data_IF_300439036553
#
_entry.id   IF_300439036553
#
_cell.length_a   1.000
_cell.length_b   1.000
_cell.length_c   1.000
_cell.angle_alpha   90.00
_cell.angle_beta   90.00
_cell.angle_gamma   90.00
#
_symmetry.space_group_name_H-M   'P 1'
#
loop_
_entity.id
_entity.type
_entity.pdbx_description
1 polymer ?
2 non-polymer ?
3 non-polymer ?
4 non-polymer ?
5 non-polymer ?
6 water ?
#
# COMPACT_ATOMS: atom_id res chain seq x y z
N UNK A 122 24.87 -12.82 -20.68
CA UNK A 122 24.87 -11.67 -21.57
C UNK A 122 24.24 -10.44 -20.94
N UNK A 123 24.73 -9.26 -21.29
CA UNK A 123 24.22 -8.05 -20.66
C UNK A 123 22.76 -7.80 -21.06
N UNK A 124 22.43 -7.99 -22.34
CA UNK A 124 21.05 -7.83 -22.79
C UNK A 124 20.10 -8.77 -22.05
N UNK A 125 20.54 -10.00 -21.85
CA UNK A 125 19.70 -10.97 -21.16
C UNK A 125 19.48 -10.52 -19.74
N UNK A 126 20.55 -10.06 -19.11
CA UNK A 126 20.45 -9.64 -17.72
C UNK A 126 19.61 -8.41 -17.57
N UNK A 127 19.55 -7.58 -18.62
CA UNK A 127 18.81 -6.32 -18.62
C UNK A 127 17.40 -6.43 -19.20
N UNK A 128 17.04 -7.61 -19.68
CA UNK A 128 15.77 -7.80 -20.35
C UNK A 128 14.57 -7.53 -19.44
N UNK A 129 13.71 -6.63 -19.88
CA UNK A 129 12.50 -6.32 -19.15
C UNK A 129 12.71 -5.41 -17.94
N UNK A 130 13.93 -4.89 -17.80
CA UNK A 130 14.27 -3.99 -16.71
C UNK A 130 14.31 -2.59 -17.27
N UNK A 131 13.37 -1.76 -16.85
CA UNK A 131 13.24 -0.44 -17.44
C UNK A 131 14.24 0.56 -16.86
N UNK A 132 15.04 0.13 -15.88
CA UNK A 132 15.98 1.04 -15.22
C UNK A 132 17.46 0.78 -15.51
N UNK A 133 17.77 -0.31 -16.20
CA UNK A 133 19.14 -0.60 -16.64
C UNK A 133 19.10 -1.21 -18.02
N UNK A 134 20.08 -0.84 -18.84
CA UNK A 134 20.16 -1.37 -20.20
C UNK A 134 21.35 -2.31 -20.33
N UNK A 135 21.34 -3.12 -21.38
CA UNK A 135 22.46 -3.97 -21.67
C UNK A 135 23.74 -3.18 -21.89
N UNK A 136 23.63 -2.04 -22.58
CA UNK A 136 24.76 -1.15 -22.82
C UNK A 136 25.39 -0.67 -21.52
N UNK A 137 24.55 -0.32 -20.55
CA UNK A 137 25.05 0.15 -19.27
C UNK A 137 25.81 -0.96 -18.54
N UNK A 138 25.28 -2.17 -18.60
CA UNK A 138 25.93 -3.28 -17.92
C UNK A 138 27.27 -3.62 -18.61
N UNK A 139 27.28 -3.66 -19.94
CA UNK A 139 28.51 -3.93 -20.67
C UNK A 139 29.53 -2.84 -20.45
N UNK A 140 29.05 -1.59 -20.34
CA UNK A 140 29.96 -0.47 -20.11
C UNK A 140 30.66 -0.60 -18.77
N UNK A 141 29.90 -1.02 -17.77
CA UNK A 141 30.42 -1.17 -16.42
C UNK A 141 31.45 -2.29 -16.44
N UNK A 142 31.09 -3.40 -17.08
CA UNK A 142 31.99 -4.55 -17.20
C UNK A 142 33.30 -4.10 -17.83
N UNK A 143 33.22 -3.38 -18.94
CA UNK A 143 34.42 -3.01 -19.69
C UNK A 143 35.31 -2.01 -18.94
N UNK A 144 34.71 -1.24 -18.04
CA UNK A 144 35.44 -0.25 -17.25
C UNK A 144 36.20 -0.88 -16.07
N UNK A 145 35.84 -2.11 -15.72
CA UNK A 145 36.45 -2.78 -14.56
C UNK A 145 37.62 -3.66 -15.03
N UNK A 146 38.84 -3.30 -14.64
CA UNK A 146 40.02 -4.03 -15.05
C UNK A 146 40.23 -5.33 -14.29
N UNK A 147 41.07 -6.20 -14.85
CA UNK A 147 41.34 -7.50 -14.24
C UNK A 147 41.83 -7.40 -12.81
N UNK A 148 42.54 -6.31 -12.51
CA UNK A 148 43.14 -6.13 -11.18
C UNK A 148 42.43 -5.13 -10.31
N UNK A 149 41.20 -4.79 -10.68
CA UNK A 149 40.41 -3.89 -9.88
C UNK A 149 40.20 -4.43 -8.48
N UNK A 150 40.35 -3.57 -7.48
CA UNK A 150 40.04 -3.92 -6.10
C UNK A 150 38.53 -3.84 -5.86
N UNK A 151 38.06 -4.45 -4.77
CA UNK A 151 36.64 -4.29 -4.44
C UNK A 151 36.23 -2.83 -4.30
N UNK A 152 37.10 -2.00 -3.76
CA UNK A 152 36.80 -0.58 -3.59
C UNK A 152 36.71 0.11 -4.94
N UNK A 153 37.61 -0.23 -5.85
CA UNK A 153 37.57 0.29 -7.22
C UNK A 153 36.25 -0.08 -7.88
N UNK A 154 35.83 -1.32 -7.68
CA UNK A 154 34.62 -1.83 -8.28
C UNK A 154 33.41 -1.05 -7.76
N UNK A 155 33.31 -0.90 -6.46
CA UNK A 155 32.17 -0.17 -5.89
C UNK A 155 32.17 1.28 -6.33
N UNK A 156 33.33 1.89 -6.43
CA UNK A 156 33.38 3.28 -6.88
C UNK A 156 32.78 3.41 -8.28
N UNK A 157 33.11 2.48 -9.17
CA UNK A 157 32.60 2.52 -10.53
C UNK A 157 31.11 2.22 -10.59
N UNK A 158 30.68 1.19 -9.86
CA UNK A 158 29.26 0.88 -9.80
C UNK A 158 28.44 2.08 -9.31
N UNK A 159 28.93 2.73 -8.26
CA UNK A 159 28.26 3.90 -7.70
C UNK A 159 28.20 5.05 -8.69
N UNK A 160 29.26 5.22 -9.48
CA UNK A 160 29.35 6.34 -10.43
C UNK A 160 28.33 6.15 -11.54
N UNK A 161 28.16 4.91 -11.98
CA UNK A 161 27.33 4.62 -13.14
C UNK A 161 25.88 4.31 -12.84
N UNK A 162 25.61 3.83 -11.62
CA UNK A 162 24.28 3.39 -11.22
C UNK A 162 23.91 4.01 -9.89
N UNK A 163 22.81 4.75 -9.86
CA UNK A 163 22.46 5.57 -8.72
C UNK A 163 21.76 4.84 -7.54
N UNK A 164 20.92 3.88 -7.86
CA UNK A 164 20.01 3.30 -6.90
C UNK A 164 20.57 2.01 -6.32
N UNK A 165 20.51 1.83 -4.98
CA UNK A 165 21.09 0.60 -4.42
C UNK A 165 20.55 -0.71 -4.97
N UNK A 166 19.26 -0.79 -5.29
CA UNK A 166 18.71 -2.03 -5.86
C UNK A 166 19.33 -2.35 -7.21
N UNK A 167 19.52 -1.32 -8.02
CA UNK A 167 20.11 -1.48 -9.34
C UNK A 167 21.60 -1.75 -9.23
N UNK A 168 22.26 -1.15 -8.23
CA UNK A 168 23.67 -1.43 -7.99
C UNK A 168 23.85 -2.90 -7.67
N UNK A 169 22.96 -3.41 -6.83
CA UNK A 169 23.02 -4.81 -6.40
C UNK A 169 22.80 -5.74 -7.60
N UNK A 170 21.83 -5.38 -8.45
CA UNK A 170 21.55 -6.10 -9.68
C UNK A 170 22.78 -6.11 -10.59
N UNK A 171 23.43 -4.96 -10.77
CA UNK A 171 24.61 -4.90 -11.60
C UNK A 171 25.74 -5.77 -11.05
N UNK A 172 25.88 -5.78 -9.73
CA UNK A 172 26.89 -6.62 -9.09
C UNK A 172 26.62 -8.09 -9.33
N UNK A 173 25.38 -8.51 -9.27
CA UNK A 173 25.03 -9.91 -9.61
C UNK A 173 25.44 -10.23 -11.05
N UNK A 174 25.13 -9.34 -11.98
CA UNK A 174 25.54 -9.52 -13.37
C UNK A 174 27.06 -9.64 -13.47
N UNK A 175 27.79 -8.76 -12.81
CA UNK A 175 29.24 -8.75 -12.92
C UNK A 175 29.82 -10.04 -12.39
N UNK A 176 29.37 -10.47 -11.23
CA UNK A 176 29.88 -11.74 -10.65
C UNK A 176 29.60 -12.90 -11.59
N UNK A 177 28.38 -12.98 -12.06
CA UNK A 177 27.91 -14.14 -12.78
C UNK A 177 28.48 -14.26 -14.17
N UNK A 178 28.92 -13.17 -14.78
CA UNK A 178 29.43 -13.24 -16.14
C UNK A 178 30.92 -13.01 -16.25
N UNK A 179 31.61 -13.05 -15.12
CA UNK A 179 33.08 -13.03 -15.17
C UNK A 179 33.58 -14.44 -15.44
N UNK A 180 34.41 -14.59 -16.45
CA UNK A 180 34.86 -15.90 -16.85
C UNK A 180 35.99 -16.36 -16.04
N UNK A 181 36.20 -17.73 -16.21
CA UNK A 181 37.25 -18.32 -15.37
C UNK A 181 38.62 -17.76 -15.53
N UNK A 182 38.95 -17.18 -16.66
CA UNK A 182 40.29 -16.64 -16.86
C UNK A 182 40.58 -15.51 -15.89
N UNK A 183 39.51 -14.90 -15.39
CA UNK A 183 39.59 -13.71 -14.57
C UNK A 183 39.18 -14.12 -13.14
N UNK A 184 39.88 -15.07 -12.56
CA UNK A 184 39.61 -15.58 -11.25
C UNK A 184 39.78 -14.58 -10.14
N UNK A 185 40.84 -13.81 -10.23
CA UNK A 185 41.13 -12.73 -9.28
C UNK A 185 39.98 -11.74 -9.30
N UNK A 186 39.56 -11.34 -10.48
CA UNK A 186 38.48 -10.38 -10.61
C UNK A 186 37.19 -10.96 -10.03
N UNK A 187 36.88 -12.22 -10.32
CA UNK A 187 35.66 -12.80 -9.78
C UNK A 187 35.65 -12.72 -8.24
N UNK A 188 36.79 -13.01 -7.61
CA UNK A 188 36.91 -12.92 -6.16
C UNK A 188 36.68 -11.48 -5.70
N UNK A 189 37.26 -10.51 -6.40
CA UNK A 189 37.11 -9.09 -6.03
C UNK A 189 35.66 -8.66 -6.15
N UNK A 190 34.99 -9.11 -7.20
CA UNK A 190 33.58 -8.81 -7.43
C UNK A 190 32.70 -9.41 -6.35
N UNK A 191 32.96 -10.66 -5.97
CA UNK A 191 32.24 -11.28 -4.86
C UNK A 191 32.42 -10.47 -3.58
N UNK A 192 33.63 -10.02 -3.29
CA UNK A 192 33.89 -9.20 -2.11
C UNK A 192 33.14 -7.88 -2.22
N UNK A 193 33.17 -7.25 -3.38
CA UNK A 193 32.48 -5.98 -3.59
C UNK A 193 30.99 -6.15 -3.33
N UNK A 194 30.41 -7.21 -3.87
CA UNK A 194 28.98 -7.44 -3.70
C UNK A 194 28.64 -7.71 -2.23
N UNK A 195 29.49 -8.47 -1.55
CA UNK A 195 29.29 -8.72 -0.13
C UNK A 195 29.35 -7.42 0.68
N UNK A 196 30.30 -6.55 0.35
CA UNK A 196 30.41 -5.27 1.02
C UNK A 196 29.21 -4.41 0.77
N UNK A 197 28.72 -4.38 -0.45
CA UNK A 197 27.52 -3.60 -0.78
C UNK A 197 26.30 -4.09 0.01
N UNK A 198 26.16 -5.40 0.11
CA UNK A 198 25.07 -5.97 0.89
C UNK A 198 25.25 -5.74 2.39
N UNK A 199 26.49 -5.75 2.87
CA UNK A 199 26.77 -5.39 4.25
C UNK A 199 26.34 -3.94 4.53
N UNK A 200 26.65 -3.04 3.61
CA UNK A 200 26.31 -1.62 3.72
C UNK A 200 24.78 -1.46 3.82
N UNK A 201 24.07 -2.04 2.87
CA UNK A 201 22.67 -1.70 2.71
C UNK A 201 21.67 -2.68 3.29
N UNK A 202 22.03 -3.95 3.38
CA UNK A 202 21.10 -4.95 3.89
C UNK A 202 19.82 -4.98 3.09
N UNK A 203 18.71 -5.01 3.80
CA UNK A 203 17.39 -5.04 3.20
C UNK A 203 17.13 -3.85 2.26
N UNK A 204 17.75 -2.71 2.53
CA UNK A 204 17.61 -1.56 1.66
C UNK A 204 17.99 -1.88 0.22
N UNK A 205 19.03 -2.70 0.05
CA UNK A 205 19.39 -3.19 -1.28
C UNK A 205 18.62 -4.44 -1.65
N UNK A 206 18.57 -5.43 -0.77
CA UNK A 206 18.06 -6.74 -1.15
C UNK A 206 16.53 -6.80 -1.25
N UNK A 207 15.86 -6.18 -0.30
CA UNK A 207 14.40 -6.13 -0.37
C UNK A 207 13.92 -5.36 -1.59
N UNK A 208 14.55 -4.24 -1.85
CA UNK A 208 14.25 -3.45 -3.03
C UNK A 208 14.56 -4.23 -4.31
N UNK A 209 15.69 -4.93 -4.34
CA UNK A 209 15.99 -5.73 -5.49
C UNK A 209 14.96 -6.84 -5.70
N UNK A 210 14.51 -7.44 -4.62
CA UNK A 210 13.52 -8.51 -4.70
C UNK A 210 12.26 -8.07 -5.42
N UNK A 211 11.88 -6.80 -5.29
CA UNK A 211 10.62 -6.29 -5.85
C UNK A 211 10.84 -5.37 -7.04
N UNK A 212 11.99 -5.48 -7.69
CA UNK A 212 12.33 -4.56 -8.76
C UNK A 212 11.30 -4.55 -9.89
N UNK A 213 10.94 -5.71 -10.41
CA UNK A 213 10.04 -5.72 -11.56
C UNK A 213 8.60 -5.33 -11.16
N UNK A 214 8.15 -5.69 -9.97
CA UNK A 214 6.86 -5.22 -9.52
C UNK A 214 6.85 -3.69 -9.41
N UNK A 215 7.93 -3.13 -8.87
CA UNK A 215 7.97 -1.68 -8.74
C UNK A 215 7.90 -0.99 -10.09
N UNK A 216 8.51 -1.58 -11.11
CA UNK A 216 8.48 -1.00 -12.44
C UNK A 216 7.10 -1.08 -13.05
N UNK A 217 6.42 -2.22 -12.88
CA UNK A 217 5.09 -2.41 -13.42
C UNK A 217 4.13 -1.41 -12.82
N UNK A 218 4.14 -1.29 -11.50
CA UNK A 218 3.21 -0.41 -10.82
C UNK A 218 3.60 1.05 -10.98
N UNK A 219 4.88 1.35 -11.12
CA UNK A 219 5.29 2.72 -11.41
C UNK A 219 4.78 3.18 -12.77
N UNK A 220 4.72 2.26 -13.71
CA UNK A 220 4.16 2.56 -15.03
C UNK A 220 2.67 2.87 -14.89
N UNK A 221 1.96 2.08 -14.11
CA UNK A 221 0.51 2.28 -13.97
C UNK A 221 0.17 3.56 -13.21
N UNK A 222 1.08 4.00 -12.35
CA UNK A 222 0.88 5.22 -11.59
C UNK A 222 1.55 6.43 -12.21
N UNK A 223 2.41 6.21 -13.19
CA UNK A 223 3.26 7.26 -13.76
C UNK A 223 4.11 7.97 -12.70
N UNK A 224 4.82 7.16 -11.93
CA UNK A 224 5.70 7.65 -10.88
C UNK A 224 7.03 6.92 -11.00
N UNK A 225 7.98 7.30 -10.17
CA UNK A 225 9.28 6.63 -10.19
C UNK A 225 9.23 5.27 -9.53
N UNK A 226 9.89 4.28 -10.17
CA UNK A 226 9.98 2.96 -9.52
C UNK A 226 10.75 3.05 -8.18
N UNK A 227 11.79 3.88 -8.13
CA UNK A 227 12.55 3.99 -6.89
C UNK A 227 11.71 4.53 -5.73
N UNK A 228 10.83 5.49 -5.99
CA UNK A 228 9.98 6.02 -4.97
C UNK A 228 9.03 4.97 -4.44
N UNK A 229 8.53 4.10 -5.31
CA UNK A 229 7.69 3.01 -4.88
C UNK A 229 8.48 2.01 -4.05
N UNK A 230 9.73 1.72 -4.42
CA UNK A 230 10.52 0.81 -3.59
C UNK A 230 10.79 1.41 -2.22
N UNK A 231 11.00 2.72 -2.13
CA UNK A 231 11.18 3.35 -0.82
C UNK A 231 9.93 3.25 0.01
N UNK A 232 8.77 3.50 -0.59
CA UNK A 232 7.51 3.32 0.10
C UNK A 232 7.34 1.89 0.58
N UNK A 233 7.66 0.92 -0.28
CA UNK A 233 7.56 -0.48 0.09
C UNK A 233 8.42 -0.79 1.29
N UNK A 234 9.66 -0.30 1.29
CA UNK A 234 10.56 -0.54 2.40
C UNK A 234 10.08 0.13 3.68
N UNK A 235 9.43 1.28 3.55
CA UNK A 235 8.82 1.94 4.68
C UNK A 235 7.67 1.11 5.27
N UNK A 236 6.80 0.60 4.40
CA UNK A 236 5.68 -0.21 4.84
C UNK A 236 6.13 -1.50 5.51
N UNK A 237 7.15 -2.13 4.94
CA UNK A 237 7.60 -3.44 5.38
C UNK A 237 8.64 -3.38 6.48
N UNK A 238 9.05 -2.17 6.85
CA UNK A 238 10.05 -1.98 7.89
C UNK A 238 9.52 -1.89 9.29
N UNK A 239 8.21 -2.01 9.46
CA UNK A 239 7.65 -1.93 10.80
C UNK A 239 6.31 -2.61 10.75
N UNK A 240 5.74 -2.86 11.92
CA UNK A 240 4.38 -3.32 11.97
C UNK A 240 3.54 -2.11 11.56
N UNK A 241 2.55 -2.38 10.77
CA UNK A 241 1.55 -1.41 10.44
C UNK A 241 0.22 -2.10 10.43
N UNK A 242 -0.73 -1.47 11.10
CA UNK A 242 -2.12 -1.86 11.01
C UNK A 242 -2.76 -1.20 9.81
N UNK A 243 -3.93 -1.68 9.43
CA UNK A 243 -4.70 -1.06 8.37
C UNK A 243 -4.87 0.45 8.60
N UNK A 244 -5.24 0.84 9.82
CA UNK A 244 -5.40 2.28 10.11
C UNK A 244 -4.11 3.05 9.83
N UNK A 245 -2.96 2.49 10.22
CA UNK A 245 -1.69 3.17 9.98
C UNK A 245 -1.36 3.26 8.50
N UNK A 246 -1.66 2.20 7.76
CA UNK A 246 -1.44 2.21 6.32
C UNK A 246 -2.33 3.25 5.66
N UNK A 247 -3.60 3.33 6.03
CA UNK A 247 -4.49 4.30 5.46
C UNK A 247 -3.99 5.71 5.72
N UNK A 248 -3.56 5.96 6.96
CA UNK A 248 -3.09 7.29 7.33
C UNK A 248 -1.85 7.69 6.55
N UNK A 249 -0.89 6.77 6.39
CA UNK A 249 0.35 7.05 5.63
C UNK A 249 -0.04 7.40 4.20
N UNK A 250 -0.82 6.53 3.60
CA UNK A 250 -1.04 6.61 2.19
C UNK A 250 -1.96 7.75 1.78
N UNK A 251 -2.91 8.12 2.61
CA UNK A 251 -3.93 9.03 2.10
C UNK A 251 -3.35 10.43 1.92
N UNK A 252 -2.24 10.77 2.59
CA UNK A 252 -1.60 12.05 2.34
C UNK A 252 -0.73 12.07 1.08
N UNK A 253 -0.43 10.88 0.56
CA UNK A 253 0.54 10.71 -0.51
C UNK A 253 -0.11 10.34 -1.84
N UNK A 254 -1.33 9.81 -1.81
CA UNK A 254 -2.01 9.31 -3.01
C UNK A 254 -3.49 9.62 -2.91
N UNK A 255 -4.12 9.78 -4.07
CA UNK A 255 -5.58 9.81 -4.13
C UNK A 255 -6.13 8.45 -3.75
N UNK A 256 -7.41 8.37 -3.40
CA UNK A 256 -8.01 7.09 -3.10
C UNK A 256 -7.91 6.10 -4.27
N UNK A 257 -8.09 6.58 -5.49
CA UNK A 257 -7.97 5.73 -6.65
C UNK A 257 -6.57 5.13 -6.70
N UNK A 258 -5.56 5.96 -6.52
CA UNK A 258 -4.18 5.50 -6.57
C UNK A 258 -3.82 4.61 -5.38
N UNK A 259 -4.42 4.83 -4.22
CA UNK A 259 -4.21 3.96 -3.08
C UNK A 259 -4.55 2.52 -3.38
N UNK A 260 -5.61 2.29 -4.13
CA UNK A 260 -5.99 0.94 -4.48
C UNK A 260 -4.88 0.27 -5.32
N UNK A 261 -4.30 1.03 -6.22
CA UNK A 261 -3.21 0.52 -7.05
C UNK A 261 -1.96 0.28 -6.19
N UNK A 262 -1.63 1.22 -5.31
CA UNK A 262 -0.51 1.06 -4.42
C UNK A 262 -0.72 -0.20 -3.56
N UNK A 263 -1.94 -0.44 -3.09
CA UNK A 263 -2.18 -1.62 -2.27
C UNK A 263 -1.89 -2.91 -3.03
N UNK A 264 -2.27 -2.95 -4.31
CA UNK A 264 -1.96 -4.09 -5.15
C UNK A 264 -0.47 -4.27 -5.33
N UNK A 265 0.26 -3.18 -5.51
CA UNK A 265 1.71 -3.22 -5.56
C UNK A 265 2.30 -3.80 -4.29
N UNK A 266 1.85 -3.33 -3.14
CA UNK A 266 2.38 -3.81 -1.85
C UNK A 266 2.15 -5.29 -1.71
N UNK A 267 0.96 -5.75 -2.06
CA UNK A 267 0.63 -7.16 -1.99
C UNK A 267 1.53 -8.00 -2.90
N UNK A 268 1.77 -7.51 -4.11
CA UNK A 268 2.56 -8.24 -5.08
C UNK A 268 3.98 -8.33 -4.62
N UNK A 269 4.51 -7.22 -4.11
CA UNK A 269 5.87 -7.18 -3.63
C UNK A 269 6.08 -8.14 -2.46
N UNK A 270 5.17 -8.13 -1.50
CA UNK A 270 5.30 -9.00 -0.34
C UNK A 270 5.20 -10.43 -0.75
N UNK A 271 4.27 -10.79 -1.65
CA UNK A 271 4.17 -12.17 -2.08
C UNK A 271 5.45 -12.62 -2.76
N UNK A 272 6.05 -11.73 -3.55
CA UNK A 272 7.31 -12.03 -4.22
C UNK A 272 8.40 -12.34 -3.21
N UNK A 273 8.51 -11.53 -2.16
CA UNK A 273 9.55 -11.75 -1.16
C UNK A 273 9.34 -13.04 -0.39
N UNK A 274 8.09 -13.41 -0.12
CA UNK A 274 7.83 -14.66 0.59
C UNK A 274 8.25 -15.86 -0.26
N UNK A 275 8.08 -15.75 -1.58
CA UNK A 275 8.60 -16.74 -2.53
C UNK A 275 10.10 -16.82 -2.56
N UNK A 276 10.77 -15.70 -2.35
CA UNK A 276 12.22 -15.63 -2.40
C UNK A 276 12.84 -16.04 -1.08
N UNK A 277 12.33 -15.77 0.06
CA UNK A 277 13.00 -16.13 1.29
C UNK A 277 14.38 -15.45 1.39
N UNK A 278 15.10 -15.73 2.46
CA UNK A 278 16.39 -15.15 2.71
C UNK A 278 16.47 -14.33 4.00
N UNK A 279 17.69 -14.03 4.41
CA UNK A 279 17.87 -13.36 5.70
C UNK A 279 17.29 -11.96 5.75
N UNK A 280 17.12 -11.29 4.61
CA UNK A 280 16.61 -9.92 4.58
C UNK A 280 15.12 -9.87 4.34
N UNK A 281 14.45 -11.02 4.34
CA UNK A 281 13.00 -11.09 4.22
C UNK A 281 12.38 -11.48 5.56
N UNK A 282 11.62 -10.56 6.17
CA UNK A 282 11.01 -10.84 7.47
C UNK A 282 9.66 -11.51 7.25
N UNK A 283 9.69 -12.81 6.98
CA UNK A 283 8.51 -13.48 6.44
C UNK A 283 7.29 -13.39 7.32
N UNK A 284 7.45 -13.62 8.62
CA UNK A 284 6.29 -13.57 9.50
C UNK A 284 5.68 -12.15 9.55
N UNK A 285 6.54 -11.14 9.57
CA UNK A 285 6.07 -9.76 9.54
C UNK A 285 5.32 -9.46 8.25
N UNK A 286 5.83 -9.97 7.14
CA UNK A 286 5.16 -9.75 5.85
C UNK A 286 3.78 -10.40 5.83
N UNK A 287 3.64 -11.58 6.43
CA UNK A 287 2.34 -12.22 6.46
C UNK A 287 1.31 -11.34 7.16
N UNK A 288 1.69 -10.76 8.29
CA UNK A 288 0.78 -9.88 9.03
C UNK A 288 0.49 -8.63 8.20
N UNK A 289 1.51 -8.04 7.56
CA UNK A 289 1.28 -6.87 6.74
C UNK A 289 0.35 -7.17 5.55
N UNK A 290 0.44 -8.37 4.99
CA UNK A 290 -0.47 -8.78 3.94
C UNK A 290 -1.92 -8.84 4.43
N UNK A 291 -2.13 -9.36 5.63
CA UNK A 291 -3.47 -9.36 6.24
C UNK A 291 -3.98 -7.93 6.41
N UNK A 292 -3.13 -7.04 6.88
CA UNK A 292 -3.52 -5.66 7.08
C UNK A 292 -3.77 -4.91 5.78
N UNK A 293 -2.99 -5.24 4.75
CA UNK A 293 -3.17 -4.64 3.44
C UNK A 293 -4.49 -5.11 2.84
N UNK A 294 -4.76 -6.41 2.98
CA UNK A 294 -6.02 -6.97 2.52
C UNK A 294 -7.18 -6.24 3.20
N UNK A 295 -6.98 -5.88 4.47
CA UNK A 295 -7.97 -5.13 5.22
C UNK A 295 -8.12 -3.74 4.62
N UNK A 296 -6.99 -3.12 4.27
CA UNK A 296 -7.00 -1.81 3.63
C UNK A 296 -7.75 -1.84 2.32
N UNK A 297 -7.54 -2.86 1.53
CA UNK A 297 -8.26 -2.99 0.26
C UNK A 297 -9.78 -3.00 0.49
N UNK A 298 -10.21 -3.72 1.52
CA UNK A 298 -11.62 -3.75 1.86
C UNK A 298 -12.12 -2.38 2.34
N UNK A 299 -11.31 -1.67 3.11
CA UNK A 299 -11.67 -0.32 3.53
C UNK A 299 -11.80 0.58 2.30
N UNK A 300 -10.86 0.50 1.36
CA UNK A 300 -10.94 1.31 0.15
C UNK A 300 -12.21 1.02 -0.66
N UNK A 301 -12.60 -0.23 -0.77
CA UNK A 301 -13.85 -0.56 -1.44
C UNK A 301 -15.03 0.09 -0.75
N UNK A 302 -15.04 0.04 0.57
CA UNK A 302 -16.07 0.71 1.36
C UNK A 302 -16.12 2.19 1.08
N UNK A 303 -14.96 2.83 1.08
CA UNK A 303 -14.90 4.25 0.80
C UNK A 303 -15.50 4.58 -0.56
N UNK A 304 -15.36 3.70 -1.55
CA UNK A 304 -15.99 3.92 -2.85
C UNK A 304 -17.51 4.03 -2.76
N UNK A 305 -18.14 3.21 -1.91
CA UNK A 305 -19.58 3.31 -1.73
C UNK A 305 -19.94 4.67 -1.19
N UNK A 306 -19.21 5.13 -0.17
CA UNK A 306 -19.46 6.47 0.37
C UNK A 306 -19.17 7.55 -0.65
N UNK A 307 -18.15 7.38 -1.47
CA UNK A 307 -17.81 8.40 -2.45
C UNK A 307 -18.94 8.60 -3.45
N UNK A 308 -19.65 7.54 -3.79
CA UNK A 308 -20.83 7.60 -4.64
C UNK A 308 -21.99 8.29 -3.93
N UNK A 309 -22.33 7.80 -2.74
CA UNK A 309 -23.61 8.15 -2.12
C UNK A 309 -23.60 9.46 -1.37
N UNK A 310 -22.51 9.80 -0.72
CA UNK A 310 -22.51 10.99 0.14
C UNK A 310 -22.83 12.27 -0.63
N UNK A 311 -22.19 12.52 -1.79
CA UNK A 311 -22.55 13.76 -2.49
C UNK A 311 -24.02 13.77 -2.91
N UNK A 312 -24.57 12.63 -3.25
CA UNK A 312 -25.96 12.53 -3.65
C UNK A 312 -26.87 12.90 -2.47
N UNK A 313 -26.62 12.31 -1.31
CA UNK A 313 -27.40 12.63 -0.14
C UNK A 313 -27.31 14.11 0.21
N UNK A 314 -26.11 14.63 0.26
CA UNK A 314 -25.93 16.03 0.63
C UNK A 314 -26.59 16.97 -0.35
N UNK A 315 -26.49 16.70 -1.65
CA UNK A 315 -27.14 17.55 -2.64
C UNK A 315 -28.66 17.47 -2.51
N UNK A 316 -29.19 16.28 -2.22
CA UNK A 316 -30.63 16.08 -2.05
C UNK A 316 -31.16 16.86 -0.86
N UNK A 317 -30.41 16.83 0.24
CA UNK A 317 -30.81 17.59 1.41
C UNK A 317 -30.79 19.10 1.13
N UNK A 318 -29.73 19.54 0.46
CA UNK A 318 -29.59 20.95 0.12
C UNK A 318 -30.73 21.43 -0.77
N UNK A 319 -31.15 20.59 -1.72
CA UNK A 319 -32.21 20.96 -2.65
C UNK A 319 -33.53 21.17 -1.94
N UNK A 320 -33.69 20.57 -0.77
CA UNK A 320 -34.89 20.78 0.04
C UNK A 320 -34.71 21.78 1.17
N UNK A 321 -33.62 22.52 1.13
CA UNK A 321 -33.38 23.60 2.06
C UNK A 321 -32.86 23.14 3.41
N UNK A 322 -32.41 21.91 3.51
CA UNK A 322 -31.86 21.38 4.76
C UNK A 322 -30.36 21.68 4.77
N UNK A 323 -29.93 22.44 5.78
CA UNK A 323 -28.56 22.89 5.92
C UNK A 323 -27.69 21.80 6.51
N UNK A 324 -26.56 21.50 5.84
CA UNK A 324 -25.58 20.56 6.34
C UNK A 324 -24.24 21.27 6.37
N UNK A 325 -23.34 20.85 7.27
CA UNK A 325 -22.05 21.54 7.35
C UNK A 325 -21.29 21.48 6.05
N UNK A 326 -20.78 22.61 5.60
CA UNK A 326 -20.25 22.72 4.25
C UNK A 326 -18.95 21.95 4.05
N UNK A 327 -18.28 21.55 5.14
CA UNK A 327 -17.05 20.76 5.00
C UNK A 327 -17.27 19.25 5.08
N UNK A 328 -18.51 18.82 5.21
CA UNK A 328 -18.80 17.39 5.26
C UNK A 328 -18.57 16.78 3.87
N UNK A 329 -17.86 15.66 3.83
CA UNK A 329 -17.57 14.97 2.60
C UNK A 329 -17.58 13.49 2.83
N UNK A 330 -17.35 12.70 1.77
CA UNK A 330 -17.48 11.25 1.88
C UNK A 330 -16.49 10.65 2.84
N UNK A 331 -15.30 11.25 2.96
CA UNK A 331 -14.28 10.70 3.84
C UNK A 331 -14.71 10.78 5.30
N UNK A 332 -15.20 11.94 5.71
CA UNK A 332 -15.66 12.09 7.07
C UNK A 332 -16.80 11.13 7.40
N UNK A 333 -17.74 10.97 6.48
CA UNK A 333 -18.85 10.06 6.66
C UNK A 333 -18.36 8.60 6.75
N UNK A 334 -17.46 8.21 5.86
CA UNK A 334 -16.92 6.87 5.86
C UNK A 334 -16.13 6.62 7.16
N UNK A 335 -15.39 7.63 7.64
CA UNK A 335 -14.66 7.48 8.89
C UNK A 335 -15.58 7.17 10.06
N UNK A 336 -16.72 7.84 10.09
CA UNK A 336 -17.70 7.60 11.14
C UNK A 336 -18.28 6.20 11.07
N UNK A 337 -18.60 5.72 9.88
CA UNK A 337 -19.08 4.36 9.68
C UNK A 337 -18.05 3.35 10.19
N UNK A 338 -16.78 3.52 9.81
CA UNK A 338 -15.76 2.60 10.24
C UNK A 338 -15.54 2.67 11.75
N UNK A 339 -15.66 3.86 12.33
CA UNK A 339 -15.55 3.97 13.78
C UNK A 339 -16.66 3.12 14.41
N UNK A 340 -17.82 2.95 13.70
CA UNK A 340 -18.93 2.37 14.44
C UNK A 340 -18.65 0.87 14.38
N UNK A 341 -18.24 0.39 13.20
CA UNK A 341 -18.06 -1.03 13.05
C UNK A 341 -16.88 -1.55 13.81
N UNK A 342 -15.96 -0.68 14.18
CA UNK A 342 -14.79 -1.08 14.97
C UNK A 342 -14.96 -0.87 16.46
N UNK A 343 -16.08 -0.29 16.87
CA UNK A 343 -16.31 0.00 18.31
C UNK A 343 -16.54 -1.31 19.03
N UNK A 344 -15.84 -1.54 20.14
CA UNK A 344 -16.05 -2.78 20.88
C UNK A 344 -17.41 -2.79 21.62
N UNK A 345 -17.98 -1.59 21.85
CA UNK A 345 -19.25 -1.47 22.58
C UNK A 345 -20.22 -0.49 21.93
N UNK A 346 -20.61 -0.81 20.70
CA UNK A 346 -21.57 0.06 20.01
C UNK A 346 -22.96 -0.17 20.56
N UNK A 347 -23.79 0.86 20.46
CA UNK A 347 -25.19 0.77 20.81
C UNK A 347 -25.98 1.64 19.84
N UNK A 348 -27.29 1.44 19.80
CA UNK A 348 -28.15 2.27 18.98
C UNK A 348 -28.01 3.75 19.31
N UNK A 349 -27.95 4.07 20.61
CA UNK A 349 -27.83 5.48 20.97
C UNK A 349 -26.49 6.03 20.56
N UNK A 350 -25.42 5.29 20.40
CA UNK A 350 -24.05 5.79 20.28
C UNK A 350 -23.65 6.00 18.84
N UNK A 351 -24.65 5.07 17.99
CA UNK A 351 -24.68 5.22 16.54
C UNK A 351 -25.42 6.52 16.16
N UNK A 352 -26.58 6.73 16.77
CA UNK A 352 -27.33 7.94 16.49
C UNK A 352 -26.52 9.17 16.84
N UNK A 353 -25.83 9.14 18.00
CA UNK A 353 -25.03 10.29 18.40
C UNK A 353 -23.87 10.53 17.44
N UNK A 354 -23.24 9.48 16.95
CA UNK A 354 -22.20 9.62 15.95
C UNK A 354 -22.72 10.35 14.72
N UNK A 355 -23.91 9.98 14.26
CA UNK A 355 -24.52 10.63 13.09
C UNK A 355 -24.85 12.09 13.36
N UNK A 356 -25.45 12.40 14.51
CA UNK A 356 -25.81 13.77 14.83
C UNK A 356 -24.57 14.64 14.95
N UNK A 357 -23.49 14.09 15.48
CA UNK A 357 -22.24 14.84 15.54
C UNK A 357 -21.71 15.18 14.17
N UNK A 358 -21.97 14.32 13.20
CA UNK A 358 -21.49 14.43 11.84
C UNK A 358 -22.29 15.44 10.99
N UNK A 359 -23.62 15.32 11.02
CA UNK A 359 -24.46 16.04 10.06
C UNK A 359 -25.43 16.99 10.72
N UNK A 360 -25.54 16.99 12.03
CA UNK A 360 -26.47 17.87 12.73
C UNK A 360 -27.75 17.15 13.05
N UNK A 361 -28.76 17.94 13.44
CA UNK A 361 -29.94 17.37 14.09
C UNK A 361 -31.20 17.24 13.25
N UNK A 362 -31.17 17.64 11.98
CA UNK A 362 -32.35 17.48 11.14
C UNK A 362 -32.72 16.00 10.99
N UNK A 363 -33.99 15.69 11.12
CA UNK A 363 -34.44 14.33 11.13
C UNK A 363 -34.16 13.62 9.80
N UNK A 364 -34.33 14.34 8.70
CA UNK A 364 -34.05 13.78 7.38
C UNK A 364 -32.57 13.58 7.15
N UNK A 365 -31.73 14.51 7.61
CA UNK A 365 -30.28 14.32 7.49
C UNK A 365 -29.83 13.09 8.26
N UNK A 366 -30.29 12.96 9.48
CA UNK A 366 -29.90 11.87 10.34
C UNK A 366 -30.39 10.53 9.78
N UNK A 367 -31.64 10.48 9.34
CA UNK A 367 -32.23 9.31 8.71
C UNK A 367 -31.43 8.90 7.49
N UNK A 368 -31.08 9.85 6.66
CA UNK A 368 -30.37 9.54 5.43
C UNK A 368 -29.02 8.92 5.71
N UNK A 369 -28.27 9.45 6.67
CA UNK A 369 -26.99 8.88 7.00
C UNK A 369 -27.14 7.51 7.63
N UNK A 370 -28.13 7.33 8.49
CA UNK A 370 -28.38 6.01 9.08
C UNK A 370 -28.71 4.98 8.02
N UNK A 371 -29.56 5.33 7.05
CA UNK A 371 -29.88 4.40 5.97
C UNK A 371 -28.66 4.08 5.13
N UNK A 372 -27.81 5.10 4.91
CA UNK A 372 -26.57 4.91 4.18
C UNK A 372 -25.66 3.93 4.91
N UNK A 373 -25.54 4.08 6.23
CA UNK A 373 -24.74 3.17 7.04
C UNK A 373 -25.31 1.76 7.01
N UNK A 374 -26.64 1.63 7.08
CA UNK A 374 -27.25 0.33 7.03
C UNK A 374 -26.95 -0.37 5.69
N UNK A 375 -27.03 0.39 4.61
CA UNK A 375 -26.67 -0.11 3.29
C UNK A 375 -25.20 -0.47 3.20
N UNK A 376 -24.33 0.35 3.75
CA UNK A 376 -22.89 0.11 3.70
C UNK A 376 -22.57 -1.22 4.41
N UNK A 377 -23.29 -1.50 5.49
CA UNK A 377 -23.05 -2.68 6.29
C UNK A 377 -23.23 -3.90 5.42
N UNK A 378 -24.32 -3.89 4.65
CA UNK A 378 -24.65 -5.03 3.83
C UNK A 378 -23.58 -5.42 2.90
N UNK A 379 -22.88 -4.44 2.39
CA UNK A 379 -21.87 -4.65 1.40
C UNK A 379 -20.41 -4.74 1.83
N UNK A 380 -20.14 -4.44 3.10
CA UNK A 380 -18.78 -4.49 3.61
C UNK A 380 -18.23 -5.90 3.58
N UNK A 381 -16.94 -6.03 3.25
CA UNK A 381 -16.30 -7.34 3.18
C UNK A 381 -16.52 -8.11 4.47
N UNK A 382 -16.32 -9.42 4.40
CA UNK A 382 -16.48 -10.28 5.57
C UNK A 382 -15.19 -10.37 6.37
N UNK A 383 -14.23 -9.53 6.01
CA UNK A 383 -12.99 -9.45 6.75
C UNK A 383 -12.92 -8.28 7.72
N UNK A 384 -13.83 -7.34 7.58
CA UNK A 384 -13.88 -6.18 8.45
C UNK A 384 -14.84 -6.34 9.64
N UNK A 385 -15.39 -7.52 9.80
CA UNK A 385 -16.20 -7.90 10.95
C UNK A 385 -15.59 -9.14 11.60
N UNK A 386 -15.84 -9.41 12.87
CA UNK A 386 -15.34 -10.62 13.51
C UNK A 386 -16.16 -11.85 13.12
N UNK A 387 -17.42 -11.63 12.76
CA UNK A 387 -18.30 -12.71 12.35
C UNK A 387 -19.53 -12.13 11.66
N UNK A 388 -20.28 -13.01 11.00
CA UNK A 388 -21.55 -12.62 10.40
C UNK A 388 -22.51 -12.16 11.49
N UNK A 389 -22.43 -12.80 12.66
CA UNK A 389 -23.24 -12.37 13.80
C UNK A 389 -22.95 -10.93 14.16
N UNK A 390 -21.69 -10.51 14.14
CA UNK A 390 -21.35 -9.14 14.49
C UNK A 390 -21.96 -8.14 13.50
N UNK A 391 -21.88 -8.45 12.22
CA UNK A 391 -22.46 -7.61 11.19
C UNK A 391 -23.97 -7.50 11.44
N UNK A 392 -24.62 -8.62 11.74
CA UNK A 392 -26.07 -8.60 11.98
C UNK A 392 -26.42 -7.75 13.20
N UNK A 393 -25.60 -7.85 14.24
CA UNK A 393 -25.83 -7.10 15.45
C UNK A 393 -25.75 -5.60 15.19
N UNK A 394 -24.78 -5.20 14.40
CA UNK A 394 -24.62 -3.80 14.02
C UNK A 394 -25.79 -3.32 13.20
N UNK A 395 -26.27 -4.17 12.30
CA UNK A 395 -27.44 -3.79 11.50
C UNK A 395 -28.66 -3.56 12.36
N UNK A 396 -28.86 -4.41 13.35
CA UNK A 396 -30.00 -4.28 14.23
C UNK A 396 -29.94 -2.99 15.06
N UNK A 397 -28.75 -2.57 15.45
CA UNK A 397 -28.64 -1.34 16.21
C UNK A 397 -28.85 -0.12 15.32
N UNK A 398 -28.42 -0.18 14.07
CA UNK A 398 -28.72 0.90 13.14
C UNK A 398 -30.22 0.98 12.89
N UNK A 399 -30.87 -0.15 12.70
CA UNK A 399 -32.32 -0.18 12.51
C UNK A 399 -33.02 0.37 13.75
N UNK A 400 -32.51 0.04 14.95
CA UNK A 400 -33.12 0.56 16.16
C UNK A 400 -32.95 2.06 16.24
N UNK A 401 -31.79 2.57 15.82
CA UNK A 401 -31.57 4.02 15.79
C UNK A 401 -32.54 4.70 14.81
N UNK A 402 -32.78 4.08 13.65
CA UNK A 402 -33.75 4.62 12.69
C UNK A 402 -35.15 4.70 13.29
N UNK A 403 -35.53 3.70 14.04
CA UNK A 403 -36.83 3.73 14.71
C UNK A 403 -36.88 4.85 15.76
N UNK A 404 -35.82 4.97 16.56
CA UNK A 404 -35.73 5.98 17.61
C UNK A 404 -35.86 7.38 17.02
N UNK A 405 -35.19 7.62 15.92
CA UNK A 405 -35.21 8.92 15.30
C UNK A 405 -36.62 9.29 14.88
N UNK A 406 -37.38 8.32 14.37
CA UNK A 406 -38.76 8.58 14.01
C UNK A 406 -39.67 8.79 15.22
N UNK A 407 -39.51 7.95 16.25
CA UNK A 407 -40.32 8.08 17.47
C UNK A 407 -40.17 9.46 18.06
N UNK A 408 -38.94 9.97 18.06
CA UNK A 408 -38.65 11.18 18.78
C UNK A 408 -38.83 12.43 17.92
N UNK A 409 -39.18 12.26 16.66
CA UNK A 409 -39.42 13.38 15.75
C UNK A 409 -40.64 14.19 16.19
X LIG B 1 -2.49 -15.26 6.55
X LIG B 1 -1.38 -15.09 7.04
X LIG B 1 -3.29 -15.69 7.15
X LIG B 1 -2.68 -14.98 5.53
X LIG C 1 -37.96 7.60 6.65
X LIG C 1 -37.49 8.24 5.71
X LIG C 1 -38.86 7.03 6.50
X LIG C 1 -37.48 7.61 7.61
X LIG D 1 -14.23 15.33 -0.88
X LIG D 1 -14.80 15.00 -1.91
X LIG D 1 -14.59 16.19 -0.33
X LIG D 1 -13.39 14.78 -0.51
X LIG E 1 -8.49 11.49 -2.98
X LIG E 1 -8.88 10.94 -4.00
X LIG E 1 -7.49 11.84 -2.91
X LIG E 1 -9.17 11.61 -2.15
X LIG F 1 -35.53 -3.13 19.85
X LIG F 1 -34.75 -4.08 19.91
X LIG F 1 -35.16 -2.13 19.77
X LIG F 1 -36.59 -3.32 19.89
X LIG G 1 -26.74 1.62 -8.14
X LIG G 1 -27.59 2.78 -8.31
X LIG G 1 -25.63 1.49 -9.08
X LIG G 1 -26.55 1.18 -6.78
X LIG G 1 -27.53 0.42 -8.50
X LIG H 1 -5.88 -13.34 5.57
X LIG H 1 -7.33 -13.24 5.63
X LIG H 1 -5.53 -13.73 4.21
X LIG H 1 -5.27 -12.07 5.85
X LIG H 1 -5.31 -14.41 6.36
X LIG I 1 29.98 8.36 -7.15
X LIG J 1 7.62 9.96 -8.58
X LIG K 1 -12.64 -5.32 -1.63
X LIG L 1 25.69 -11.50 1.74
X LIG M 1 12.19 9.24 -5.71
X LIG M 1 13.06 8.11 -5.38
X LIG M 1 11.01 9.52 -4.90
X LIG M 1 12.24 9.64 -6.63
X LIG M 1 13.86 8.07 -6.07
X LIG M 1 12.50 7.21 -5.44
X LIG M 1 13.44 8.23 -4.40
X LIG M 1 10.51 10.37 -5.28
X LIG M 1 10.36 8.68 -4.93
X LIG M 1 11.31 9.70 -3.90
#
# INVERSE_FOLDING_TARGET
MKHHHHHHPMSDYDIPTTENLYFQGAMAASGGTGGLGGTQGVNLAAVEAAAAKADAAEVVASQEGSEMNMIQQSQDLTNPAAATRTKKKEEKFQTLESRKKGEAGKAEKKSESTEEKPDTDLADKYASGNSEISGQELRGLRDAIGDDASPEDILALVQEKIKDPALQSTALDYLVQTTPPSQGKLKEALIQARNTHTEQFGRTAIGAKNILFASQEYADQLNVSPSGLRSLYLEVTGDTHTCDQLLSMLQDRYTYQDMAIVSSFLMKGMATELKRQGPYVPSAQLQVLMTETRNLQAVLTSYDYFESRVPILLDSLKAEGIQTPSDLNFVKVAESYHKIINDKFPTASKVEREVRNLIGDDVDSVTGVLNLFFSALRQTSSRLFSSADKRQQLGAMIANALDAVNINNEDYPKASDFPKPYPWS
FOR C O H1 H2
FOR C O H1 H2
FOR C O H1 H2
FOR C O H1 H2
FOR C O H1 H2
SO4 S O1 O2 O3 O4
SO4 S O1 O2 O3 O4
CL CL
CL CL
CL CL
CL CL
DMN N1 C2 C3 HN1 H21 H22 H23 H31 H32 H33
#
